data_IF_817269263827
#
_entry.id   IF_817269263827
#
_cell.length_a   1.000
_cell.length_b   1.000
_cell.length_c   1.000
_cell.angle_alpha   90.00
_cell.angle_beta   90.00
_cell.angle_gamma   90.00
#
_symmetry.space_group_name_H-M   'P 1'
#
loop_
_entity.id
_entity.type
_entity.pdbx_description
1 polymer ?
#
# COMPACT_ATOMS: atom_id res chain seq x y z
N UNK A 1 6.01 -2.37 -3.75
CA UNK A 1 5.66 -2.77 -5.14
C UNK A 1 6.27 -1.52 -5.86
N UNK A 2 5.28 -0.31 -5.88
CA UNK A 2 5.79 1.23 -6.79
C UNK A 2 7.56 1.30 -6.88
N UNK A 3 7.71 0.99 -5.62
CA UNK A 3 9.60 1.64 -5.64
C UNK A 3 10.27 0.41 -6.43
N UNK A 4 10.00 -1.31 -6.63
CA UNK A 4 10.84 -1.42 -7.02
C UNK A 4 10.80 -1.33 -9.01
N UNK A 5 9.51 -0.73 -9.40
CA UNK A 5 9.13 -0.41 -10.90
C UNK A 5 8.81 0.92 -11.01
N UNK A 6 9.28 1.56 -10.28
CA UNK A 6 10.04 3.60 -10.85
C UNK A 6 10.95 3.24 -11.47
N UNK A 7 11.94 2.86 -11.23
CA UNK A 7 13.43 2.89 -11.81
C UNK A 7 13.55 2.38 -13.22
N UNK A 8 13.63 1.45 -13.03
CA UNK A 8 13.08 0.63 -14.10
C UNK A 8 12.08 1.70 -15.35
N UNK A 9 11.25 1.69 -14.98
CA UNK A 9 10.35 3.08 -15.74
C UNK A 9 10.71 4.21 -16.15
N UNK A 10 11.42 4.95 -15.18
CA UNK A 10 11.95 6.07 -15.30
C UNK A 10 13.21 5.84 -16.55
N UNK A 11 13.79 4.82 -16.23
CA UNK A 11 15.24 4.19 -17.16
C UNK A 11 14.83 4.53 -18.33
N UNK A 12 13.35 3.62 -18.68
CA UNK A 12 13.44 3.30 -20.04
C UNK A 12 12.98 4.20 -20.62
N UNK A 13 12.21 5.29 -20.32
CA UNK A 13 11.60 6.67 -20.68
C UNK A 13 12.59 8.15 -20.20
N UNK A 14 14.06 7.43 -20.27
CA UNK A 14 15.06 8.79 -20.09
C UNK A 14 15.01 9.60 -20.86
N UNK A 15 14.93 9.01 -22.28
CA UNK A 15 15.04 9.84 -23.78
C UNK A 15 14.18 10.83 -24.65
N UNK A 16 12.77 10.09 -23.58
CA UNK A 16 11.62 11.46 -23.42
C UNK A 16 11.69 13.02 -23.17
N UNK A 17 11.06 13.56 -23.53
CA UNK A 17 11.04 15.04 -23.02
C UNK A 17 9.87 15.19 -22.15
N UNK A 18 8.68 14.73 -22.76
CA UNK A 18 7.39 14.85 -22.69
C UNK A 18 7.04 13.60 -21.76
N UNK A 19 7.77 13.19 -20.66
CA UNK A 19 7.14 11.92 -19.73
C UNK A 19 6.33 12.29 -18.22
N UNK A 20 6.21 13.73 -17.46
CA UNK A 20 5.90 13.81 -16.44
C UNK A 20 4.64 12.41 -16.32
N UNK A 21 3.48 12.82 -17.40
CA UNK A 21 2.15 11.56 -17.48
C UNK A 21 2.36 10.13 -17.16
N UNK A 22 3.84 9.93 -17.39
CA UNK A 22 4.24 8.50 -16.81
C UNK A 22 3.90 8.18 -15.73
N UNK A 23 4.65 9.37 -15.06
CA UNK A 23 5.17 9.17 -13.77
C UNK A 23 3.61 9.17 -12.67
N UNK A 24 2.83 10.20 -13.38
CA UNK A 24 1.47 10.66 -12.80
C UNK A 24 0.67 9.27 -12.74
N UNK A 25 0.35 8.70 -13.79
CA UNK A 25 -0.39 7.20 -14.24
C UNK A 25 0.44 6.26 -13.37
N UNK A 26 1.67 6.18 -13.26
CA UNK A 26 2.38 5.18 -12.60
C UNK A 26 1.71 4.99 -11.08
N UNK A 27 1.71 6.43 -10.43
CA UNK A 27 1.02 6.88 -8.99
C UNK A 27 -0.11 6.12 -9.29
N UNK A 28 -1.50 6.54 -10.20
CA UNK A 28 -2.53 6.05 -10.16
C UNK A 28 -2.70 4.51 -9.93
N UNK A 29 -2.32 4.20 -10.91
CA UNK A 29 -2.65 2.57 -11.52
C UNK A 29 -1.60 1.52 -10.47
N UNK A 30 -0.62 1.52 -10.40
CA UNK A 30 0.53 1.04 -9.65
C UNK A 30 0.58 0.97 -7.55
N UNK A 31 0.95 2.52 -7.67
CA UNK A 31 1.07 3.00 -6.31
C UNK A 31 -1.06 2.82 -5.38
N UNK A 32 -1.84 3.63 -6.17
CA UNK A 32 -2.96 3.89 -5.76
C UNK A 32 -4.19 2.06 -5.84
N UNK A 33 -4.06 1.94 -7.06
CA UNK A 33 -5.18 0.97 -7.33
C UNK A 33 -4.61 -0.25 -7.36
N UNK A 34 -3.63 -0.80 -7.78
CA UNK A 34 -2.61 -1.90 -7.31
C UNK A 34 -2.67 -2.28 -5.73
N UNK A 35 -2.96 -1.45 -4.82
CA UNK A 35 -3.10 -1.65 -3.36
C UNK A 35 -4.10 -1.67 -3.14
N UNK A 36 -5.52 -1.60 -3.58
CA UNK A 36 -6.77 -1.91 -3.06
C UNK A 36 -7.36 -3.36 -3.11
N UNK A 37 -6.84 -3.94 -3.33
CA UNK A 37 -7.33 -5.31 -3.48
C UNK A 37 -6.71 -6.47 -2.04
N UNK A 38 -6.04 -5.27 -1.02
CA UNK A 38 -5.24 -6.36 -0.17
C UNK A 38 -4.94 -5.54 0.73
N UNK A 39 -5.25 -5.55 1.92
CA UNK A 39 -5.02 -4.96 3.56
C UNK A 39 -3.70 -4.10 3.62
N UNK A 40 -2.20 -5.33 3.20
CA UNK A 40 -0.94 -4.62 2.74
C UNK A 40 -0.71 -3.39 2.12
N UNK A 41 -1.67 -3.89 0.75
CA UNK A 41 -1.38 -2.64 -0.56
C UNK A 41 -1.69 -1.39 0.02
N UNK A 42 -2.78 -0.88 0.86
CA UNK A 42 -3.07 0.60 1.00
C UNK A 42 -3.27 0.46 2.68
N UNK A 43 -3.20 1.65 3.39
CA UNK A 43 -3.08 1.87 4.93
C UNK A 43 -4.64 2.22 5.00
N UNK A 44 -5.12 2.64 4.83
CA UNK A 44 -6.63 2.76 5.34
C UNK A 44 -7.60 1.07 5.07
N UNK A 45 -7.29 -0.02 4.26
CA UNK A 45 -7.92 -1.20 4.10
C UNK A 45 -7.34 -2.20 5.32
N UNK A 46 -5.88 -1.58 5.57
CA UNK A 46 -5.15 -2.28 6.92
C UNK A 46 -6.18 -1.83 8.03
N UNK A 47 -5.96 -0.74 7.94
CA UNK A 47 -6.86 -0.04 9.31
C UNK A 47 -8.69 -0.70 9.50
N UNK A 48 -9.18 -1.08 8.21
CA UNK A 48 -10.39 -1.87 7.88
C UNK A 48 -9.85 -3.17 8.85
N UNK A 49 -9.04 -3.80 8.08
CA UNK A 49 -8.24 -5.52 8.57
C UNK A 49 -8.24 -5.62 10.10
N UNK A 50 -7.56 -4.41 10.92
CA UNK A 50 -7.48 -4.32 12.24
C UNK A 50 -8.95 -4.30 13.15
N UNK A 51 -9.49 -3.66 12.15
CA UNK A 51 -10.99 -2.96 12.87
C UNK A 51 -11.89 -4.46 12.82
N UNK A 52 -11.57 -5.80 11.89
CA UNK A 52 -12.52 -7.02 12.11
C UNK A 52 -12.85 -7.00 10.45
N UNK A 53 -12.51 -6.00 9.62
CA UNK A 53 -12.57 -6.76 7.92
C UNK A 53 -12.00 -7.56 7.96
N UNK A 54 -12.51 -8.46 7.10
CA UNK A 54 -12.00 -10.17 6.59
C UNK A 54 -10.96 -9.52 5.73
N UNK A 55 -9.71 -10.40 5.55
CA UNK A 55 -8.31 -10.20 4.38
C UNK A 55 -8.85 -10.40 3.28
N UNK A 56 -10.01 -11.39 3.09
CA UNK A 56 -10.43 -11.31 1.52
C UNK A 56 -11.46 -10.23 0.65
N UNK A 57 -11.82 -9.44 1.67
CA UNK A 57 -13.05 -8.99 1.66
C UNK A 57 -12.84 -7.85 0.34
N UNK A 58 -11.66 -7.09 0.41
CA UNK A 58 -11.58 -6.57 -0.85
C UNK A 58 -11.29 -6.63 -2.12
N UNK A 59 -11.08 -8.14 -2.22
CA UNK A 59 -11.60 -8.96 -3.23
C UNK A 59 -12.94 -8.70 -4.02
N UNK A 60 -14.08 -8.28 -3.37
CA UNK A 60 -14.97 -7.81 -3.96
C UNK A 60 -15.30 -6.73 -4.44
N UNK A 61 -14.07 -5.95 -4.41
CA UNK A 61 -13.76 -4.48 -5.70
C UNK A 61 -13.25 -4.66 -6.92
N UNK A 62 -12.62 -5.55 -6.71
CA UNK A 62 -12.12 -6.57 -8.15
C UNK A 62 -12.88 -5.93 -9.38
N UNK A 63 -14.10 -6.25 -9.76
CA UNK A 63 -14.65 -5.55 -11.10
C UNK A 63 -15.23 -4.18 -10.99
N UNK A 64 -14.95 -3.53 -10.02
CA UNK A 64 -15.04 -1.88 -9.99
C UNK A 64 -13.38 -1.79 -10.27
N UNK A 65 -12.73 -1.96 -9.75
CA UNK A 65 -11.01 -2.02 -10.24
C UNK A 65 -10.66 -2.03 -11.65
N UNK A 66 -11.02 -3.11 -12.04
CA UNK A 66 -10.75 -3.50 -13.64
C UNK A 66 -11.60 -2.78 -14.39
N UNK A 67 -12.51 -2.11 -13.80
CA UNK A 67 -13.36 -1.00 -14.65
C UNK A 67 -12.52 0.43 -14.82
N UNK A 68 -12.42 0.63 -13.75
CA UNK A 68 -11.30 2.23 -13.52
C UNK A 68 -9.98 1.70 -13.96
N UNK A 69 -9.31 0.77 -14.39
CA UNK A 69 -8.03 0.55 -14.69
C UNK A 69 -8.20 0.37 -16.19
N UNK A 70 -9.60 0.15 -17.04
CA UNK A 70 -9.26 0.25 -18.47
C UNK A 70 -9.78 1.66 -18.69
N UNK A 71 -10.77 2.59 -17.86
CA UNK A 71 -10.62 3.59 -18.27
C UNK A 71 -9.24 4.53 -18.20
N UNK A 72 -8.63 3.85 -16.95
CA UNK A 72 -7.33 4.90 -16.96
C UNK A 72 -6.50 4.35 -17.57
N UNK A 73 -6.29 3.69 -18.07
CA UNK A 73 -4.93 3.07 -19.44
C UNK A 73 -5.46 3.67 -20.53
N UNK A 74 -6.96 3.59 -21.03
CA UNK A 74 -7.33 4.15 -21.52
C UNK A 74 -7.01 5.99 -22.32
N UNK A 75 -6.89 6.49 -21.05
CA UNK A 75 -6.84 7.97 -21.12
C UNK A 75 -5.13 8.22 -20.98
N UNK A 76 -4.65 7.01 -20.53
CA UNK A 76 -3.13 7.10 -20.85
C UNK A 76 -2.60 7.02 -22.09
N UNK A 77 -3.11 6.04 -22.61
CA UNK A 77 -3.06 5.33 -24.37
C UNK A 77 -2.87 6.73 -24.92
N UNK A 78 -4.09 7.21 -24.84
CA UNK A 78 -4.52 8.82 -25.83
C UNK A 78 -3.67 10.11 -25.22
N UNK A 79 -2.74 9.87 -24.11
CA UNK A 79 -2.26 11.04 -23.43
C UNK A 79 -0.46 10.42 -24.03
N UNK A 80 -0.20 9.30 -23.45
CA UNK A 80 1.02 8.82 -23.98
C UNK A 80 1.09 9.29 -25.38
N UNK A 81 0.34 8.36 -26.23
CA UNK A 81 0.55 8.48 -27.54
C UNK A 81 0.86 10.38 -28.53
N UNK A 82 -0.03 10.87 -27.72
CA UNK A 82 -0.17 12.18 -27.74
C UNK A 82 1.61 12.91 -27.31
N UNK A 83 1.62 12.38 -26.58
CA UNK A 83 3.34 13.17 -26.27
C UNK A 83 4.22 12.20 -27.07
N UNK A 84 4.34 11.15 -26.75
CA UNK A 84 5.37 10.49 -28.00
C UNK A 84 5.45 10.58 -29.13
N UNK A 85 3.90 11.04 -29.65
CA UNK A 85 4.74 11.85 -31.52
C UNK A 85 4.98 13.14 -31.07
N UNK A 86 4.68 13.82 -30.16
CA UNK A 86 5.74 15.26 -29.94
C UNK A 86 6.81 15.16 -29.72
N UNK A 87 7.69 14.07 -29.01
CA UNK A 87 8.86 14.07 -28.64
C UNK A 87 9.49 13.54 -29.95
N UNK A 88 8.95 12.38 -31.01
CA UNK A 88 9.93 12.11 -32.31
C UNK A 88 9.26 13.30 -32.87
N UNK A 89 8.43 14.42 -33.08
CA UNK A 89 8.40 15.72 -33.97
C UNK A 89 9.67 16.03 -33.37
N UNK A 90 10.32 16.14 -32.79
CA UNK A 90 11.61 17.24 -31.89
C UNK A 90 12.51 16.55 -32.34
N UNK A 91 12.93 15.28 -32.75
CA UNK A 91 13.60 14.19 -32.79
C UNK A 91 14.63 13.27 -32.14
N UNK A 92 13.98 13.63 -30.82
CA UNK A 92 13.88 12.35 -29.93
C UNK A 92 13.66 10.95 -30.30
N UNK A 93 14.68 10.36 -30.10
CA UNK A 93 14.30 8.69 -30.35
C UNK A 93 14.47 7.80 -29.14
N UNK A 94 14.46 6.68 -28.97
CA UNK A 94 14.81 5.53 -28.24
C UNK A 94 16.39 5.26 -29.06
N UNK A 95 17.57 5.20 -27.72
CA UNK A 95 19.16 4.81 -27.79
C UNK A 95 18.74 3.35 -28.25
N UNK A 96 18.59 3.26 -29.36
CA UNK A 96 18.71 1.82 -29.66
C UNK A 96 19.96 1.32 -30.05
N UNK A 97 20.96 2.36 -29.61
CA UNK A 97 22.70 1.66 -29.72
C UNK A 97 22.93 0.80 -28.58
N UNK A 98 22.32 1.34 -27.64
CA UNK A 98 22.88 -0.21 -26.20
C UNK A 98 22.32 -0.70 -26.14
N UNK A 99 23.40 -2.01 -25.83
CA UNK A 99 22.99 -3.14 -25.87
C UNK A 99 21.43 -3.57 -25.04
N UNK A 100 20.58 -3.91 -25.44
CA UNK A 100 19.44 -4.67 -24.40
C UNK A 100 20.55 -5.14 -23.12
N UNK A 101 20.31 -4.01 -21.94
CA UNK A 101 20.48 -4.76 -20.67
C UNK A 101 19.75 -5.91 -20.58
N UNK A 102 20.29 -7.36 -19.92
CA UNK A 102 19.64 -8.19 -19.93
C UNK A 102 18.87 -8.17 -18.70
N UNK A 103 17.43 -8.52 -18.68
CA UNK A 103 16.74 -7.99 -17.41
C UNK A 103 17.17 -9.29 -15.93
N UNK A 104 18.44 -8.90 -15.35
CA UNK A 104 18.64 -9.66 -14.38
C UNK A 104 17.84 -8.79 -12.84
N UNK A 105 17.27 -9.98 -12.47
CA UNK A 105 16.49 -9.54 -10.83
C UNK A 105 17.60 -10.10 -10.14
N UNK A 106 18.47 -8.99 -9.33
CA UNK A 106 19.36 -9.60 -8.40
C UNK A 106 18.61 -9.38 -6.95
N UNK A 107 18.57 -11.04 -6.56
CA UNK A 107 17.91 -10.48 -5.24
C UNK A 107 16.52 -11.65 -4.99
N UNK A 108 16.49 -12.41 -5.82
CA UNK A 108 15.44 -13.08 -6.06
C UNK A 108 14.96 -13.77 -4.59
N UNK A 109 15.84 -14.50 -4.09
CA UNK A 109 15.54 -14.80 -2.57
C UNK A 109 14.34 -13.88 -1.41
N UNK A 110 14.50 -12.48 -1.99
CA UNK A 110 13.94 -11.69 -1.27
C UNK A 110 12.63 -11.71 -1.24
N UNK A 111 12.45 -12.57 -2.33
CA UNK A 111 10.90 -12.71 -2.66
C UNK A 111 9.74 -13.63 -1.66
N UNK A 112 10.95 -14.52 -0.84
CA UNK A 112 10.54 -15.34 -0.08
C UNK A 112 9.99 -15.02 0.90
N UNK A 113 11.34 -13.96 1.38
CA UNK A 113 10.86 -13.03 2.70
C UNK A 113 8.99 -12.25 2.27
N UNK A 114 9.10 -12.00 1.09
CA UNK A 114 8.34 -10.97 0.88
C UNK A 114 6.16 -11.98 1.10
N UNK A 115 6.71 -13.14 0.80
CA UNK A 115 5.67 -14.24 0.97
C UNK A 115 5.69 -14.40 2.24
N UNK A 116 6.26 -14.61 3.05
CA UNK A 116 6.39 -14.52 4.55
C UNK A 116 6.02 -13.99 5.77
N UNK A 117 5.81 -12.53 5.12
CA UNK A 117 5.22 -11.22 5.86
C UNK A 117 3.96 -11.34 5.19
N UNK A 118 3.81 -11.08 3.88
CA UNK A 118 2.00 -11.55 3.25
C UNK A 118 1.27 -12.77 4.46
N UNK A 119 1.99 -13.79 4.41
CA UNK A 119 1.64 -14.92 5.15
C UNK A 119 1.28 -14.31 6.75
N UNK A 120 2.62 -13.82 7.21
CA UNK A 120 2.18 -13.22 8.92
C UNK A 120 0.91 -12.35 8.79
N UNK A 121 0.51 -11.31 7.73
CA UNK A 121 -0.58 -10.49 8.20
C UNK A 121 -1.73 -11.74 7.98
N UNK A 122 -1.74 -12.56 6.79
CA UNK A 122 -2.86 -13.20 6.33
C UNK A 122 -3.45 -14.16 7.74
N UNK A 123 -2.27 -14.70 8.74
CA UNK A 123 -2.39 -15.23 9.57
C UNK A 123 -2.64 -14.44 10.84
N UNK A 124 -2.27 -13.08 11.11
CA UNK A 124 -2.55 -12.61 12.15
C UNK A 124 -4.14 -12.02 11.99
N UNK A 125 -4.78 -12.24 10.76
CA UNK A 125 -6.30 -11.67 10.94
C UNK A 125 -6.73 -13.22 10.77
N UNK A 126 -7.11 -13.98 10.56
CA UNK A 126 -7.02 -15.81 10.87
C UNK A 126 -7.26 -16.41 11.84
N UNK A 127 -6.00 -16.35 12.88
CA UNK A 127 -5.51 -16.90 14.38
C UNK A 127 -6.83 -16.64 15.65
N UNK A 128 -7.17 -15.21 15.31
CA UNK A 128 -8.37 -14.76 16.35
C UNK A 128 -9.42 -15.42 15.92
N UNK A 129 -9.72 -16.14 15.38
CA UNK A 129 -11.10 -17.15 14.82
C UNK A 129 -10.91 -18.59 15.54
N UNK A 130 -9.76 -18.92 15.62
CA UNK A 130 -9.34 -20.10 16.48
C UNK A 130 -9.57 -20.29 17.77
N UNK A 131 -10.15 -21.05 18.35
CA UNK A 131 -10.49 -21.65 19.71
C UNK A 131 -9.16 -21.41 20.86
N UNK A 132 -7.83 -21.80 20.10
CA UNK A 132 -6.44 -21.48 20.67
C UNK A 132 -6.37 -20.36 21.45
N UNK A 133 -6.89 -19.42 20.24
CA UNK A 133 -6.43 -18.08 20.73
C UNK A 133 -7.35 -17.42 21.61
N UNK A 134 -9.00 -17.63 21.66
CA UNK A 134 -9.58 -17.22 22.42
C UNK A 134 -9.78 -17.98 24.12
N UNK A 135 -10.18 -17.20 24.78
CA UNK A 135 -10.56 -17.29 26.12
C UNK A 135 -11.87 -17.74 25.97
N UNK A 136 -12.30 -18.42 27.17
CA UNK A 136 -13.65 -18.96 27.66
C UNK A 136 -14.43 -17.93 27.29
N UNK A 137 -14.53 -16.71 27.26
CA UNK A 137 -15.71 -15.53 26.97
C UNK A 137 -15.47 -15.36 24.92
N UNK A 138 -15.01 -15.86 24.57
CA UNK A 138 -14.15 -15.58 22.88
C UNK A 138 -13.53 -14.48 22.72
N UNK A 139 -13.10 -14.01 23.94
CA UNK A 139 -11.90 -12.55 23.29
C UNK A 139 -10.48 -12.95 22.98
N UNK A 140 -9.59 -12.78 21.95
CA UNK A 140 -8.77 -13.02 21.29
C UNK A 140 -7.90 -13.07 23.35
N UNK A 141 -7.13 -14.01 22.84
CA UNK A 141 -5.75 -13.94 24.27
C UNK A 141 -4.58 -12.63 23.81
N UNK A 142 -3.62 -12.38 24.51
CA UNK A 142 -3.03 -11.20 24.36
C UNK A 142 -2.09 -11.00 25.93
N UNK A 143 -1.06 -9.83 25.65
CA UNK A 143 -0.70 -8.94 26.80
C UNK A 143 -1.32 -7.94 26.99
N UNK A 144 -1.73 -7.24 27.76
CA UNK A 144 -1.63 -6.27 28.49
C UNK A 144 -0.56 -5.09 28.80
N UNK A 145 -0.72 -4.34 27.79
CA UNK A 145 0.57 -2.94 28.08
C UNK A 145 0.12 -2.32 28.89
N UNK A 146 -1.06 -1.80 28.27
CA UNK A 146 -1.38 -0.70 29.67
C UNK A 146 -2.56 -0.14 29.92
N UNK A 147 -3.40 0.23 30.59
CA UNK A 147 -4.81 0.47 30.40
C UNK A 147 -5.77 -0.50 29.69
N UNK A 148 -6.31 0.13 28.88
CA UNK A 148 -7.21 -0.76 28.06
C UNK A 148 -6.63 -1.58 26.65
N UNK A 149 -5.36 -1.20 26.55
CA UNK A 149 -4.59 -1.41 25.20
C UNK A 149 -3.97 -2.84 25.46
N UNK A 150 -4.64 -3.95 25.01
CA UNK A 150 -3.63 -5.24 25.05
C UNK A 150 -3.45 -5.79 23.35
N UNK A 151 -2.52 -6.36 23.61
CA UNK A 151 -1.68 -6.65 22.14
C UNK A 151 -1.94 -8.65 21.93
N UNK A 152 -2.82 -8.39 21.20
CA UNK A 152 -3.17 -10.08 20.86
C UNK A 152 -1.91 -11.04 20.64
N UNK A 153 -1.83 -12.24 21.25
CA UNK A 153 -0.68 -13.37 20.41
C UNK A 153 -0.55 -13.29 18.72
N UNK A 154 -1.60 -13.52 17.66
CA UNK A 154 -1.89 -13.35 16.67
C UNK A 154 -0.70 -12.05 16.32
N UNK A 155 -1.01 -10.62 16.90
CA UNK A 155 -0.30 -10.06 16.18
C UNK A 155 0.91 -9.56 16.85
N UNK A 156 1.72 -10.51 17.86
CA UNK A 156 2.89 -10.52 18.49
C UNK A 156 3.72 -11.39 17.40
N UNK A 157 3.02 -12.69 16.89
CA UNK A 157 3.73 -13.48 16.42
C UNK A 157 3.89 -12.79 14.69
N UNK A 158 2.93 -11.86 14.14
CA UNK A 158 2.69 -11.51 13.00
C UNK A 158 3.91 -10.44 12.94
N UNK A 159 4.73 -9.80 14.39
CA UNK A 159 5.34 -8.91 14.56
C UNK A 159 6.59 -9.24 14.61
N UNK A 160 7.36 -10.35 15.37
CA UNK A 160 8.00 -11.53 14.84
C UNK A 160 8.74 -11.78 13.69
N UNK A 161 7.57 -12.25 13.17
CA UNK A 161 7.65 -13.27 11.73
C UNK A 161 8.48 -11.69 10.43
N UNK A 162 7.63 -10.62 10.86
CA UNK A 162 8.17 -9.29 10.08
C UNK A 162 9.49 -8.91 10.25
N UNK A 163 9.58 -8.58 11.76
CA UNK A 163 11.09 -8.44 12.40
C UNK A 163 12.10 -9.40 11.48
N UNK A 164 11.26 -11.09 12.03
CA UNK A 164 12.59 -12.07 11.23
C UNK A 164 13.14 -12.09 9.92
N UNK A 165 11.63 -12.04 9.21
CA UNK A 165 12.01 -11.48 7.81
C UNK A 165 12.85 -10.39 7.22
N UNK A 166 12.74 -9.09 7.84
CA UNK A 166 13.45 -7.97 7.41
C UNK A 166 15.10 -8.02 7.84
N UNK A 167 15.51 -8.63 9.18
CA UNK A 167 16.70 -8.80 9.66
C UNK A 167 17.23 -10.38 8.94
N UNK A 168 16.64 -11.25 8.20
CA UNK A 168 16.92 -12.27 7.46
C UNK A 168 17.28 -11.86 5.74
N UNK A 169 16.58 -11.00 5.14
CA UNK A 169 16.50 -9.87 4.39
C UNK A 169 17.54 -9.36 4.19
N UNK A 170 17.98 -8.58 5.01
CA UNK A 170 19.14 -7.70 5.69
C UNK A 170 20.58 -8.53 5.73
N UNK A 171 20.29 -9.81 6.19
CA UNK A 171 21.43 -10.27 6.62
C UNK A 171 21.90 -11.47 4.86
N UNK A 172 20.97 -11.58 4.40
CA UNK A 172 21.75 -12.37 3.22
C UNK A 172 21.51 -11.76 2.24
N UNK A 173 21.21 -10.44 1.46
CA UNK A 173 21.23 -9.40 0.68
C UNK A 173 22.63 -9.14 0.31
N UNK A 174 23.23 -9.13 -0.55
CA UNK A 174 24.95 -8.31 -0.56
C UNK A 174 24.61 -6.67 -0.79
N UNK A 175 25.60 -6.45 -0.03
CA UNK A 175 25.56 -5.04 0.51
C UNK A 175 25.87 -4.13 -1.26
N UNK A 176 26.31 -5.27 -2.03
CA UNK A 176 26.49 -4.10 -3.32
C UNK A 176 24.78 -4.27 -3.92
N UNK A 177 23.56 -5.00 -3.94
CA UNK A 177 22.95 -4.68 -4.40
C UNK A 177 21.95 -4.12 -3.79
N UNK A 178 22.37 -3.55 -2.12
CA UNK A 178 21.40 -2.38 -1.41
C UNK A 178 22.44 -1.39 -1.88
N UNK A 179 23.73 -0.82 -2.04
CA UNK A 179 24.05 0.36 -2.80
C UNK A 179 24.06 0.52 -4.35
N UNK A 180 23.25 -0.48 -4.85
CA UNK A 180 23.39 -0.20 -6.57
C UNK A 180 21.57 0.29 -6.64
N UNK A 181 20.93 -0.38 -5.24
CA UNK A 181 19.64 0.34 -5.17
C UNK A 181 19.16 1.74 -4.75
N UNK A 182 20.47 2.25 -4.19
CA UNK A 182 20.32 3.29 -3.03
C UNK A 182 19.65 3.22 -2.10
N UNK A 183 19.50 2.14 -1.14
CA UNK A 183 18.87 2.00 0.08
C UNK A 183 19.41 2.61 0.89
N UNK A 184 18.07 3.16 1.35
CA UNK A 184 18.24 4.56 2.56
C UNK A 184 17.04 3.97 3.01
N UNK A 185 17.66 4.40 4.87
CA UNK A 185 16.37 4.16 5.92
C UNK A 185 15.78 5.14 5.83
N UNK A 186 15.89 5.98 5.42
CA UNK A 186 14.88 7.95 5.49
C UNK A 186 13.78 6.92 5.10
N UNK A 187 13.34 6.47 3.47
CA UNK A 187 11.97 6.00 3.38
C UNK A 187 10.94 5.62 4.68
N UNK A 188 11.77 4.72 5.49
CA UNK A 188 11.21 4.27 6.59
C UNK A 188 10.88 5.12 7.79
N UNK A 189 12.13 5.67 7.90
CA UNK A 189 11.87 6.71 9.30
C UNK A 189 10.26 8.13 8.65
N UNK A 190 10.32 8.34 7.39
CA UNK A 190 9.37 9.03 7.20
C UNK A 190 8.40 8.59 7.35
N UNK A 191 7.84 7.24 6.89
CA UNK A 191 6.65 6.27 6.33
C UNK A 191 6.24 6.39 8.12
N UNK A 192 7.00 5.92 9.54
CA UNK A 192 7.14 5.77 10.87
C UNK A 192 6.60 7.00 11.31
N UNK A 193 7.16 8.02 10.84
CA UNK A 193 6.96 9.09 11.59
C UNK A 193 5.15 9.95 11.24
N UNK A 194 5.31 9.79 9.87
CA UNK A 194 3.90 9.55 9.06
C UNK A 194 2.74 9.44 9.80
N UNK A 195 3.08 8.25 9.99
CA UNK A 195 1.86 7.45 10.80
C UNK A 195 1.72 7.30 12.15
N UNK A 196 2.87 7.67 12.84
CA UNK A 196 2.56 8.06 13.96
C UNK A 196 1.82 9.16 14.37
N UNK A 197 1.99 10.63 13.48
CA UNK A 197 1.50 11.56 13.33
C UNK A 197 -0.08 11.56 12.85
N UNK A 198 -0.63 10.59 12.36
CA UNK A 198 -2.04 10.44 11.70
C UNK A 198 -2.75 9.84 12.91
N UNK A 199 -2.17 8.44 13.45
CA UNK A 199 -2.34 7.89 14.51
C UNK A 199 -2.55 8.81 15.68
N UNK A 200 -2.01 9.89 16.57
CA UNK A 200 -2.37 10.54 17.54
C UNK A 200 -3.50 11.92 16.65
N UNK A 201 -3.20 12.69 15.25
CA UNK A 201 -3.98 13.07 15.24
C UNK A 201 -5.38 12.94 15.01
N UNK A 202 -5.67 11.36 14.65
CA UNK A 202 -6.75 11.04 14.38
C UNK A 202 -8.11 10.81 16.08
N UNK A 203 -7.19 10.86 16.75
CA UNK A 203 -7.62 10.25 18.16
C UNK A 203 -9.07 11.34 18.61
N UNK A 204 -8.77 12.78 18.54
CA UNK A 204 -9.68 13.64 18.72
C UNK A 204 -11.11 13.86 18.02
N UNK A 205 -10.59 13.05 16.05
CA UNK A 205 -11.63 13.47 15.28
C UNK A 205 -12.58 12.24 15.35
N UNK A 206 -11.80 11.16 16.06
CA UNK A 206 -13.02 9.33 15.84
C UNK A 206 -13.90 9.93 17.80
N UNK A 207 -13.27 10.32 18.26
CA UNK A 207 -13.93 10.82 19.48
C UNK A 207 -15.01 11.74 19.02
N UNK A 208 -14.83 12.79 18.66
CA UNK A 208 -15.72 13.64 18.05
C UNK A 208 -16.78 12.99 17.36
N UNK A 209 -16.70 11.96 16.10
CA UNK A 209 -17.66 11.06 15.37
C UNK A 209 -18.29 10.52 16.26
N UNK A 210 -17.58 9.73 17.22
CA UNK A 210 -18.63 8.56 18.31
C UNK A 210 -19.50 9.65 19.17
N UNK A 211 -19.04 11.06 19.63
CA UNK A 211 -20.05 11.56 20.36
C UNK A 211 -21.75 12.05 19.33
N UNK A 212 -20.92 12.50 18.15
CA UNK A 212 -22.28 13.41 17.29
C UNK A 212 -22.13 12.65 15.95
N UNK A 213 -21.43 12.02 15.52
CA UNK A 213 -21.88 10.57 14.11
C UNK A 213 -23.47 10.97 14.07
N UNK A 214 -24.38 10.32 15.07
CA UNK A 214 -25.38 10.21 14.85
C UNK A 214 -26.24 11.38 14.54
N UNK A 215 -25.70 12.38 15.02
CA UNK A 215 -26.74 14.00 14.81
C UNK A 215 -26.37 13.97 13.03
N UNK A 216 -25.02 13.70 12.66
CA UNK A 216 -24.92 13.93 10.73
C UNK A 216 -25.97 13.25 9.85
N UNK A 217 -27.02 12.60 10.97
CA UNK A 217 -28.14 12.11 9.93
C UNK A 217 -27.83 11.30 8.20
N UNK A 218 -26.36 11.11 8.03
CA UNK A 218 -26.13 10.08 7.40
C UNK A 218 -26.33 8.76 7.39
N UNK A 219 -27.37 8.63 6.67
CA UNK A 219 -28.69 6.92 7.04
C UNK A 219 -28.05 6.59 5.50
N UNK A 220 -28.01 7.05 4.55
CA UNK A 220 -27.82 6.72 3.41
C UNK A 220 -27.03 6.67 2.36
N UNK A 221 -26.63 5.10 2.11
CA UNK A 221 -25.15 4.60 1.02
C UNK A 221 -24.64 5.66 0.53
N UNK A 222 -25.14 6.88 0.05
CA UNK A 222 -24.97 7.57 -1.21
C UNK A 222 -24.30 9.10 -0.33
N UNK A 223 -25.26 9.29 0.61
CA UNK A 223 -24.98 10.16 1.76
C UNK A 223 -23.01 10.12 1.99
N UNK A 224 -23.33 8.76 2.39
CA UNK A 224 -21.98 8.80 3.19
C UNK A 224 -21.10 8.51 1.86
N UNK A 225 -21.11 7.97 0.88
CA UNK A 225 -20.42 7.83 -0.03
C UNK A 225 -20.01 9.28 -0.75
N UNK A 226 -20.92 10.41 -0.63
CA UNK A 226 -20.41 11.38 -1.07
C UNK A 226 -19.75 12.36 -0.49
N UNK A 227 -19.82 12.23 1.32
CA UNK A 227 -19.48 12.54 2.54
C UNK A 227 -17.73 12.59 2.26
N UNK A 228 -17.44 10.79 2.15
CA UNK A 228 -16.27 10.12 2.39
C UNK A 228 -15.70 11.00 1.30
N UNK A 229 -16.19 10.89 0.22
CA UNK A 229 -15.40 11.06 -1.23
C UNK A 229 -15.17 13.13 -1.22
N UNK A 230 -16.21 13.62 -0.71
CA UNK A 230 -15.62 14.73 -0.29
C UNK A 230 -14.55 15.68 0.76
N UNK A 231 -14.75 14.84 2.04
CA UNK A 231 -13.52 14.33 2.61
C UNK A 231 -12.07 14.24 2.43
N UNK A 232 -11.85 12.89 1.64
CA UNK A 232 -10.72 13.21 0.74
C UNK A 232 -10.12 13.39 -0.25
N UNK A 233 -11.04 14.17 -0.32
CA UNK A 233 -10.33 15.76 -1.64
C UNK A 233 -9.31 16.44 -0.31
N UNK A 234 -9.74 16.46 0.52
CA UNK A 234 -9.04 17.55 1.42
C UNK A 234 -8.32 16.93 2.51
N UNK A 235 -8.42 15.25 3.42
CA UNK A 235 -8.08 14.62 4.01
C UNK A 235 -6.75 13.43 3.53
N UNK A 236 -6.02 13.10 4.29
CA UNK A 236 -5.84 12.14 3.89
C UNK A 236 -6.72 10.63 3.92
N UNK A 237 -6.42 9.67 3.05
CA UNK A 237 -7.39 8.35 2.90
C UNK A 237 -7.47 7.50 4.32
N UNK A 238 -6.72 7.41 4.96
CA UNK A 238 -6.33 6.86 6.44
C UNK A 238 -7.80 7.78 7.51
N UNK A 239 -7.60 8.72 7.72
CA UNK A 239 -8.49 9.29 8.71
C UNK A 239 -9.98 9.65 7.86
N UNK A 240 -10.16 9.09 6.56
CA UNK A 240 -11.56 9.28 5.69
C UNK A 240 -12.15 8.31 5.90
N UNK A 241 -11.46 6.98 6.03
CA UNK A 241 -11.67 5.56 6.39
C UNK A 241 -12.35 5.05 7.78
#
# INVERSE_FOLDING_TARGET
RSMLLVRPMIKMNSWRKNKSHIMVFFIFLISNMGGCLTPIGDPPLLMGFMRGVPFFWSMHLFPILIFNMVIMLTVFYFLDRRAYRRDIAIGMRPDISKPKTEFKVNGLHNIIFMVMIDAAVILSGTLPTLPAFQDASGNVLGIHIFGTVQLSYPSLIEIIIILLAAFLSFKTTKSEVRTKNHFTWGAIEEVAVLFIGIFITMQPALMILKAKGAELGLTNPLEMFGATGALSSFLDKTPTY
#
